data_IF_159612241128
#
_entry.id   IF_159612241128
#
_cell.length_a   1.000
_cell.length_b   1.000
_cell.length_c   1.000
_cell.angle_alpha   90.00
_cell.angle_beta   90.00
_cell.angle_gamma   90.00
#
_symmetry.space_group_name_H-M   'P 1'
#
loop_
_entity.id
_entity.type
_entity.pdbx_description
1 polymer ?
#
# COMPACT_ATOMS: atom_id res chain seq x y z
N UNK A 1 33.68 6.08 -1.79
CA UNK A 1 32.76 5.64 -0.70
C UNK A 1 31.59 4.86 -1.88
N UNK A 2 31.70 3.35 -1.39
CA UNK A 2 30.81 2.55 -1.66
C UNK A 2 29.79 2.82 -1.16
N UNK A 3 28.45 3.01 -1.86
CA UNK A 3 26.89 3.25 -0.97
C UNK A 3 26.55 1.17 -1.17
N UNK A 4 26.64 0.62 0.20
CA UNK A 4 25.88 -0.47 0.21
C UNK A 4 24.70 -0.38 -0.32
N UNK A 5 23.84 -1.09 -1.19
CA UNK A 5 22.13 -0.96 -1.05
C UNK A 5 21.72 -0.88 -0.10
N UNK A 6 21.03 0.23 0.32
CA UNK A 6 19.74 -0.43 1.94
C UNK A 6 18.59 -0.88 1.43
N UNK A 7 18.40 -2.25 1.96
CA UNK A 7 17.18 -2.81 1.58
C UNK A 7 15.89 -2.09 1.85
N UNK A 8 16.19 -0.83 2.77
CA UNK A 8 14.79 -0.21 3.13
C UNK A 8 15.29 1.14 3.12
N UNK A 9 14.06 1.83 3.31
CA UNK A 9 14.51 3.40 3.83
C UNK A 9 13.47 4.03 2.95
N UNK A 10 12.24 5.54 3.43
CA UNK A 10 11.34 6.06 3.10
C UNK A 10 11.95 7.60 3.30
N UNK A 11 12.76 8.55 3.34
CA UNK A 11 13.29 9.77 3.79
C UNK A 11 12.50 11.14 3.06
N UNK A 12 11.80 10.62 2.29
CA UNK A 12 10.95 11.61 1.05
C UNK A 12 9.76 10.99 0.20
N UNK A 13 8.87 11.87 0.63
CA UNK A 13 8.00 11.66 0.06
C UNK A 13 7.50 12.37 -1.43
N UNK A 14 8.86 12.48 -2.51
CA UNK A 14 8.71 13.22 -3.44
C UNK A 14 9.59 12.91 -4.14
N UNK A 15 10.61 12.16 -3.81
CA UNK A 15 12.24 11.41 -4.55
C UNK A 15 11.31 10.07 -5.10
N UNK A 16 12.47 9.30 -5.84
CA UNK A 16 12.18 8.37 -6.78
C UNK A 16 11.51 7.12 -5.99
N UNK A 17 9.98 6.36 -5.90
CA UNK A 17 9.61 5.45 -5.30
C UNK A 17 10.47 4.11 -5.81
N UNK A 18 11.25 3.32 -5.31
CA UNK A 18 11.70 2.07 -5.75
C UNK A 18 10.79 0.96 -5.62
N UNK A 19 10.08 1.15 -4.49
CA UNK A 19 9.78 -0.23 -3.79
C UNK A 19 8.42 0.36 -3.03
N UNK A 20 7.09 -0.84 -3.10
CA UNK A 20 5.88 0.25 -2.41
C UNK A 20 5.27 -1.13 -1.97
N UNK A 21 4.44 -1.39 -0.72
CA UNK A 21 3.76 -2.33 0.10
C UNK A 21 2.56 -1.97 -0.25
N UNK A 22 1.80 -2.39 -0.87
CA UNK A 22 0.09 -2.12 -1.27
C UNK A 22 -1.02 -3.51 -0.91
N UNK A 23 -2.13 -3.68 -0.54
CA UNK A 23 -2.48 -4.68 0.38
C UNK A 23 -3.79 -4.41 -0.85
N UNK A 24 -4.36 -5.13 -1.56
CA UNK A 24 -5.25 -5.42 -2.39
C UNK A 24 -7.06 -5.23 -1.34
N UNK A 25 -7.91 -4.93 -2.36
CA UNK A 25 -9.53 -4.43 -1.69
C UNK A 25 -9.60 -5.90 -0.93
N UNK A 26 -9.81 -5.94 0.57
CA UNK A 26 -10.91 -7.23 0.76
C UNK A 26 -12.32 -7.13 1.09
N UNK A 27 -12.28 -7.76 2.58
CA UNK A 27 -13.92 -7.97 2.76
C UNK A 27 -14.59 -6.23 2.74
N UNK A 28 -15.58 -5.82 2.12
CA UNK A 28 -15.94 -4.62 2.31
C UNK A 28 -17.73 -4.48 3.16
N UNK A 29 -18.11 -5.46 3.59
CA UNK A 29 -18.84 -5.78 4.33
C UNK A 29 -19.27 -4.83 5.14
N UNK A 30 -17.97 -4.37 6.27
CA UNK A 30 -17.81 -3.94 7.33
C UNK A 30 -17.25 -2.25 7.22
N UNK A 31 -17.40 -1.76 5.75
CA UNK A 31 -17.11 -0.37 5.22
C UNK A 31 -17.94 0.93 6.86
N UNK A 32 -19.22 0.71 7.04
CA UNK A 32 -19.72 1.83 7.49
C UNK A 32 -18.94 1.53 9.42
N UNK A 33 -18.51 0.32 9.32
CA UNK A 33 -17.38 0.01 10.73
C UNK A 33 -15.88 0.96 10.82
N UNK A 34 -15.78 1.18 9.58
CA UNK A 34 -14.76 1.95 8.99
C UNK A 34 -14.70 3.24 8.92
N UNK A 35 -16.27 3.70 9.15
CA UNK A 35 -16.41 5.12 8.87
C UNK A 35 -16.64 5.64 7.15
N UNK A 36 -16.43 4.44 6.39
CA UNK A 36 -16.58 4.96 4.75
C UNK A 36 -18.22 6.02 4.67
N UNK A 37 -17.77 6.90 3.41
CA UNK A 37 -19.45 7.98 3.85
C UNK A 37 -20.13 7.32 2.60
N UNK A 38 -19.95 6.44 2.33
CA UNK A 38 -20.96 5.67 1.62
C UNK A 38 -20.65 4.30 1.25
N UNK A 39 -21.68 3.60 0.55
CA UNK A 39 -21.67 2.44 0.14
C UNK A 39 -20.00 1.77 -0.82
N UNK A 40 -19.38 1.29 -0.79
CA UNK A 40 -18.33 0.98 -1.94
C UNK A 40 -18.72 0.39 -2.71
N UNK A 41 -18.15 0.28 -4.35
CA UNK A 41 -17.98 -0.64 -5.16
C UNK A 41 -16.89 -1.49 -5.22
N UNK A 42 -17.30 -2.72 -5.02
CA UNK A 42 -16.09 -3.60 -4.94
C UNK A 42 -15.63 -4.27 -6.53
N UNK A 43 -16.04 -3.90 -7.27
CA UNK A 43 -15.54 -3.88 -8.59
C UNK A 43 -14.86 -2.48 -9.02
N UNK A 44 -15.55 -1.30 -9.02
CA UNK A 44 -14.76 -0.54 -9.31
C UNK A 44 -13.29 -0.35 -8.29
N UNK A 45 -13.48 -0.44 -7.11
CA UNK A 45 -12.36 -0.86 -6.04
C UNK A 45 -11.01 -1.84 -6.52
N UNK A 46 -11.73 -2.93 -6.91
CA UNK A 46 -10.49 -3.61 -7.01
C UNK A 46 -9.93 -3.13 -8.94
N UNK A 47 -10.46 -2.56 -9.66
CA UNK A 47 -9.99 -2.64 -10.93
C UNK A 47 -8.90 -1.51 -10.61
N UNK A 48 -9.67 -0.56 -10.15
CA UNK A 48 -8.24 0.96 -9.69
C UNK A 48 -7.78 0.19 -8.99
N UNK A 49 -7.52 -0.68 -8.13
CA UNK A 49 -6.34 -0.87 -7.46
C UNK A 49 -5.61 -1.91 -8.47
N UNK A 50 -6.06 -2.77 -8.96
CA UNK A 50 -5.12 -3.44 -10.27
C UNK A 50 -4.48 -2.13 -11.29
N UNK A 51 -4.95 -1.02 -11.41
CA UNK A 51 -4.74 0.09 -12.44
C UNK A 51 -3.55 1.03 -11.68
N UNK A 52 -3.68 1.12 -10.19
CA UNK A 52 -2.47 1.68 -9.59
C UNK A 52 -1.54 1.04 -9.75
N UNK A 53 -1.51 -0.35 -9.32
CA UNK A 53 -0.24 -1.34 -9.14
C UNK A 53 0.18 -1.29 -10.18
N UNK A 54 -0.33 -1.33 -11.49
CA UNK A 54 0.28 -1.03 -12.92
C UNK A 54 1.10 0.01 -13.50
N UNK A 55 0.09 0.96 -13.01
CA UNK A 55 0.98 2.43 -12.95
C UNK A 55 2.03 2.59 -12.38
N UNK A 56 2.00 1.84 -10.96
CA UNK A 56 3.49 2.34 -10.14
C UNK A 56 4.85 0.75 -10.63
N UNK A 57 4.36 -0.14 -11.69
CA UNK A 57 5.12 -0.68 -11.75
C UNK A 57 5.51 -0.23 -13.25
N UNK A 58 5.00 0.44 -14.02
CA UNK A 58 4.97 1.30 -15.38
C UNK A 58 5.95 2.65 -15.16
N UNK A 59 6.28 2.79 -14.01
CA UNK A 59 6.93 4.12 -13.09
C UNK A 59 8.29 3.23 -13.13
N UNK A 60 8.47 1.87 -12.93
CA UNK A 60 9.93 1.44 -12.71
C UNK A 60 10.20 1.10 -10.83
N UNK A 61 8.55 1.28 -9.90
CA UNK A 61 8.38 0.63 -9.05
C UNK A 61 8.05 -0.59 -8.37
N UNK A 62 9.20 -1.23 -7.89
CA UNK A 62 8.55 -2.95 -7.54
C UNK A 62 7.34 -2.48 -6.56
N UNK A 63 6.09 -3.07 -7.06
CA UNK A 63 4.81 -3.42 -6.13
C UNK A 63 5.09 -4.87 -5.27
N UNK A 64 4.93 -4.66 -3.88
CA UNK A 64 5.18 -5.51 -3.12
C UNK A 64 3.77 -5.67 -2.23
N UNK A 65 2.61 -6.82 -3.03
CA UNK A 65 1.45 -7.12 -2.29
C UNK A 65 1.19 -8.24 -1.02
N UNK A 66 0.70 -7.02 0.23
CA UNK A 66 1.03 -7.50 1.33
C UNK A 66 -0.10 -9.46 1.60
N UNK A 67 0.74 -10.34 1.92
CA UNK A 67 -0.21 -11.42 2.15
C UNK A 67 -1.04 -11.09 3.75
N UNK A 68 -2.57 -11.07 3.45
CA UNK A 68 -3.48 -11.59 4.39
C UNK A 68 -4.51 -11.09 3.97
N UNK A 69 -5.66 -12.23 4.89
CA UNK A 69 -7.50 -12.70 4.35
C UNK A 69 -7.75 -11.45 5.83
N UNK A 70 -7.02 -10.21 5.53
CA UNK A 70 -7.75 -9.14 6.85
C UNK A 70 -9.31 -9.58 6.43
N UNK A 71 -10.35 -9.60 7.34
CA UNK A 71 -11.59 -9.24 6.97
C UNK A 71 -11.98 -7.39 7.13
N UNK A 72 -10.89 -6.48 7.61
CA UNK A 72 -10.93 -5.08 7.73
C UNK A 72 -10.79 -4.31 6.30
N UNK A 73 -11.70 -3.85 6.00
CA UNK A 73 -11.82 -2.78 4.67
C UNK A 73 -10.52 -1.86 4.47
N UNK A 74 -10.32 -1.06 6.04
CA UNK A 74 -9.20 -0.09 6.00
C UNK A 74 -8.23 -1.19 6.08
N UNK A 75 -8.06 -1.99 5.59
CA UNK A 75 -6.26 -2.45 6.03
C UNK A 75 -5.72 -2.25 4.44
N UNK A 76 -6.34 -1.77 3.80
CA UNK A 76 -5.62 -1.00 2.46
C UNK A 76 -5.10 -0.09 2.38
N UNK A 77 -5.24 0.88 3.45
CA UNK A 77 -4.14 1.72 4.05
C UNK A 77 -3.32 1.15 4.46
N UNK A 78 -1.89 0.96 3.91
CA UNK A 78 -1.11 0.36 4.48
C UNK A 78 0.07 1.30 5.13
N UNK A 79 -0.14 2.52 4.78
CA UNK A 79 0.66 3.67 6.07
C UNK A 79 0.55 3.65 6.98
N UNK A 80 -1.18 3.63 7.41
CA UNK A 80 -1.51 3.75 8.95
C UNK A 80 -0.87 2.99 9.77
N UNK A 81 -1.09 1.68 9.92
CA UNK A 81 0.04 0.74 10.82
C UNK A 81 1.69 0.82 10.51
N UNK A 82 2.04 1.25 9.51
CA UNK A 82 3.55 1.08 9.45
C UNK A 82 4.12 2.22 8.74
N UNK A 83 5.35 2.54 9.31
CA UNK A 83 6.41 3.44 8.67
C UNK A 83 7.60 3.04 8.41
N UNK A 84 8.19 3.08 7.66
CA UNK A 84 9.72 2.83 7.06
C UNK A 84 10.42 4.20 7.07
N UNK A 85 11.41 3.79 8.06
CA UNK A 85 12.41 4.73 8.30
C UNK A 85 13.60 4.34 7.22
N UNK A 86 15.07 5.25 7.14
CA UNK A 86 16.53 4.71 7.38
C UNK A 86 16.95 3.38 8.07
N UNK A 87 16.24 3.67 9.34
CA UNK A 87 17.06 2.85 9.86
C UNK A 87 15.76 1.34 10.79
N UNK A 88 14.97 1.33 9.66
CA UNK A 88 14.45 -0.12 10.07
C UNK A 88 12.82 0.40 9.94
N UNK A 89 11.41 -0.73 10.01
CA UNK A 89 9.87 -0.27 9.93
C UNK A 89 9.46 0.01 11.66
N UNK A 90 8.31 1.13 11.71
CA UNK A 90 8.03 1.37 13.02
C UNK A 90 6.50 0.65 12.76
N UNK A 91 5.89 -0.40 13.80
CA UNK A 91 4.66 -0.98 13.58
C UNK A 91 3.66 -0.71 14.53
#
# INVERSE_FOLDING_TARGET
MSVEPKLYGCESMTGQLRRVLVRAPSDLRAWQACGWRGEPDAVAIAREHEALCAILEGAGTEVVLAESSSENADAIYTFDPALVTERGAIL
#
